data_IF_691674238375
#
_entry.id   IF_691674238375
#
_cell.length_a   1.000
_cell.length_b   1.000
_cell.length_c   1.000
_cell.angle_alpha   90.00
_cell.angle_beta   90.00
_cell.angle_gamma   90.00
#
_symmetry.space_group_name_H-M   'P 1'
#
loop_
_entity.id
_entity.type
_entity.pdbx_description
1 polymer ?
#
# COMPACT_ATOMS: atom_id res chain seq x y z
N UNK A 1 26.78 25.88 17.82
CA UNK A 1 26.66 26.53 18.61
C UNK A 1 25.71 26.48 19.40
N UNK A 2 24.70 25.70 19.25
CA UNK A 2 23.59 24.90 19.69
C UNK A 2 23.74 24.00 20.95
N UNK A 3 24.70 22.99 20.39
CA UNK A 3 25.24 21.78 20.89
C UNK A 3 26.28 22.46 22.11
N UNK A 4 27.30 23.40 21.60
CA UNK A 4 28.02 23.97 22.75
C UNK A 4 27.11 24.77 23.68
N UNK A 5 26.17 25.49 23.48
CA UNK A 5 25.52 26.20 24.63
C UNK A 5 24.31 25.29 25.54
N UNK A 6 24.10 23.99 24.70
CA UNK A 6 23.56 22.65 25.87
C UNK A 6 24.78 21.55 26.87
N UNK A 7 25.93 22.26 26.47
CA UNK A 7 27.22 21.38 26.41
C UNK A 7 26.96 20.09 26.53
N UNK A 8 26.06 19.54 25.45
CA UNK A 8 26.24 17.90 24.92
C UNK A 8 27.73 18.03 24.09
N UNK A 9 28.15 16.63 24.53
CA UNK A 9 29.43 15.88 24.17
C UNK A 9 29.24 16.12 22.72
N UNK A 10 29.76 16.21 21.72
CA UNK A 10 29.69 16.19 20.19
C UNK A 10 31.12 16.15 19.76
N UNK A 11 31.51 15.27 18.59
CA UNK A 11 32.37 14.90 18.19
C UNK A 11 32.02 15.47 16.67
N UNK A 12 32.88 16.67 16.33
CA UNK A 12 33.43 17.45 14.84
C UNK A 12 33.90 16.22 14.22
N UNK A 13 32.93 15.45 13.50
CA UNK A 13 33.61 14.52 11.77
C UNK A 13 33.41 15.59 10.93
N UNK A 14 34.76 16.19 10.52
CA UNK A 14 35.36 17.06 9.03
C UNK A 14 34.97 15.53 8.54
N UNK A 15 34.51 16.96 7.28
CA UNK A 15 34.42 16.74 6.01
C UNK A 15 35.49 15.22 5.28
N UNK A 16 35.54 13.54 5.14
CA UNK A 16 36.93 13.45 4.53
C UNK A 16 37.66 14.82 3.33
N UNK A 17 38.78 14.52 3.67
CA UNK A 17 39.03 15.32 2.17
C UNK A 17 39.08 15.22 0.90
N UNK A 18 38.83 13.49 0.69
CA UNK A 18 38.57 12.83 -0.36
C UNK A 18 36.75 13.81 -0.85
N UNK A 19 36.10 14.29 -0.38
CA UNK A 19 34.98 15.06 -0.29
C UNK A 19 34.89 16.34 -0.75
N UNK A 20 36.22 17.13 -0.18
CA UNK A 20 36.64 18.77 0.04
C UNK A 20 37.08 18.77 -1.58
N UNK A 21 35.76 19.87 -2.42
CA UNK A 21 35.79 20.00 -3.63
C UNK A 21 36.37 21.63 -3.31
N UNK A 22 37.53 22.27 -3.78
CA UNK A 22 37.78 23.67 -3.73
C UNK A 22 36.25 24.12 -4.44
N UNK A 23 35.49 24.76 -3.10
CA UNK A 23 33.76 25.24 -3.84
C UNK A 23 34.03 26.28 -2.76
N UNK A 24 33.87 27.57 -3.70
CA UNK A 24 33.60 28.66 -3.45
C UNK A 24 32.34 28.73 -2.16
N UNK A 25 32.73 29.84 -1.40
CA UNK A 25 32.07 29.77 -0.10
C UNK A 25 30.55 29.34 -0.17
N UNK A 26 29.44 28.68 0.17
CA UNK A 26 28.24 27.80 -0.31
C UNK A 26 27.47 29.47 0.10
N UNK A 27 26.47 29.64 -1.19
CA UNK A 27 25.70 30.81 -1.02
C UNK A 27 24.28 30.41 -0.16
N UNK A 28 24.66 30.55 1.07
CA UNK A 28 23.21 30.19 2.09
C UNK A 28 22.25 31.52 1.96
N UNK A 29 21.18 31.03 1.50
CA UNK A 29 19.90 32.41 1.68
C UNK A 29 18.96 31.38 2.36
N UNK A 30 18.01 32.55 3.58
CA UNK A 30 17.38 32.10 4.70
C UNK A 30 16.06 32.54 4.20
N UNK A 31 15.00 32.37 4.17
CA UNK A 31 13.82 32.59 3.34
C UNK A 31 12.87 32.11 4.76
N UNK A 32 11.80 32.83 5.81
CA UNK A 32 11.25 32.75 6.40
C UNK A 32 9.34 33.04 5.77
N UNK A 33 9.01 31.56 5.74
CA UNK A 33 7.53 31.40 5.30
C UNK A 33 6.31 31.20 6.33
N UNK A 34 5.32 32.05 5.75
CA UNK A 34 3.95 31.29 6.74
C UNK A 34 3.71 30.01 7.67
N UNK A 35 3.68 29.40 6.51
CA UNK A 35 3.16 27.94 7.05
C UNK A 35 3.95 27.27 5.87
N UNK A 36 3.48 25.82 6.00
CA UNK A 36 4.21 24.45 4.93
C UNK A 36 3.99 24.95 2.88
N UNK A 37 2.80 25.46 2.97
CA UNK A 37 2.48 25.46 1.30
C UNK A 37 3.60 26.19 1.11
N UNK A 38 3.44 27.81 2.01
CA UNK A 38 4.63 28.87 1.40
C UNK A 38 6.11 28.69 1.04
N UNK A 39 6.48 27.46 1.98
CA UNK A 39 7.41 27.06 2.13
C UNK A 39 7.86 26.30 0.78
N UNK A 40 6.44 25.29 0.51
CA UNK A 40 6.51 24.60 -0.64
C UNK A 40 6.62 25.22 -2.53
N UNK A 41 5.83 26.50 -1.80
CA UNK A 41 5.75 27.62 -3.25
C UNK A 41 6.96 28.05 -3.56
N UNK A 42 7.72 28.67 -2.09
CA UNK A 42 9.08 29.58 -2.45
C UNK A 42 9.59 28.46 -2.76
N UNK A 43 9.96 27.06 -2.44
CA UNK A 43 11.02 26.36 -2.98
C UNK A 43 10.83 26.26 -4.49
N UNK A 44 9.22 25.70 -4.92
CA UNK A 44 9.26 25.76 -6.47
C UNK A 44 9.66 26.78 -6.99
N UNK A 45 9.20 27.76 -6.79
CA UNK A 45 9.60 29.13 -7.62
C UNK A 45 11.25 28.96 -7.65
N UNK A 46 11.71 28.85 -6.51
CA UNK A 46 13.52 29.29 -6.20
C UNK A 46 13.77 28.07 -7.37
N UNK A 47 13.13 26.57 -7.53
CA UNK A 47 13.57 25.37 -8.13
C UNK A 47 13.71 25.69 -9.63
N UNK A 48 12.00 26.45 -10.73
CA UNK A 48 12.19 26.90 -11.54
C UNK A 48 13.20 27.96 -12.18
N UNK A 49 13.71 29.42 -10.87
CA UNK A 49 14.85 30.26 -10.94
C UNK A 49 15.94 29.24 -11.34
N UNK A 50 16.17 28.40 -11.05
CA UNK A 50 17.53 27.78 -10.90
C UNK A 50 17.58 26.76 -12.42
N UNK A 51 16.58 26.27 -12.69
CA UNK A 51 16.42 25.66 -14.17
C UNK A 51 16.90 26.68 -15.20
N UNK A 52 15.38 27.47 -15.08
CA UNK A 52 15.50 28.62 -16.11
C UNK A 52 16.51 29.16 -16.53
N UNK A 53 17.32 29.73 -15.86
CA UNK A 53 18.18 30.90 -15.48
C UNK A 53 19.79 30.40 -15.36
N UNK A 54 19.53 29.63 -14.22
CA UNK A 54 21.27 28.66 -14.06
C UNK A 54 21.58 27.37 -14.72
N UNK A 55 20.39 27.19 -15.35
CA UNK A 55 20.73 25.98 -16.45
C UNK A 55 20.84 24.47 -16.02
N UNK A 56 20.53 24.62 -14.28
CA UNK A 56 20.39 22.86 -13.91
C UNK A 56 19.17 21.91 -13.88
N UNK A 57 19.60 20.89 -13.58
CA UNK A 57 18.71 20.08 -14.13
C UNK A 57 18.43 19.63 -12.89
N UNK A 58 16.36 19.75 -12.98
CA UNK A 58 16.16 19.00 -12.03
C UNK A 58 16.35 17.95 -10.70
N UNK A 59 17.14 17.14 -11.64
CA UNK A 59 18.22 16.09 -10.73
C UNK A 59 19.17 16.33 -9.89
N UNK A 60 19.60 17.65 -10.46
CA UNK A 60 20.77 18.26 -9.73
C UNK A 60 20.25 19.21 -8.25
N UNK A 61 18.77 19.24 -8.04
CA UNK A 61 18.30 19.58 -7.18
C UNK A 61 17.42 18.83 -5.98
N UNK A 62 17.88 18.91 -4.74
CA UNK A 62 17.40 17.55 -3.66
C UNK A 62 16.95 18.78 -2.80
N UNK A 63 15.51 18.57 -2.14
CA UNK A 63 14.92 18.74 -0.67
C UNK A 63 15.42 17.92 0.60
N UNK A 64 15.45 18.66 1.52
CA UNK A 64 15.53 17.92 2.43
C UNK A 64 14.70 18.49 3.58
N UNK A 65 13.44 17.70 3.88
CA UNK A 65 13.10 17.59 5.19
C UNK A 65 13.19 16.86 6.10
N UNK A 66 12.29 17.06 7.82
CA UNK A 66 12.34 16.26 8.68
C UNK A 66 11.36 15.08 8.65
N UNK A 67 10.20 15.32 7.86
CA UNK A 67 9.25 14.84 7.95
C UNK A 67 8.60 14.65 6.29
N UNK A 68 9.06 13.84 5.94
CA UNK A 68 8.31 13.57 4.35
C UNK A 68 7.02 12.85 4.04
N UNK A 69 6.70 11.94 5.20
CA UNK A 69 5.45 11.97 5.16
C UNK A 69 4.10 12.56 4.81
N UNK A 70 4.22 13.97 6.12
CA UNK A 70 3.18 14.77 6.24
C UNK A 70 3.52 16.38 5.15
N UNK A 71 5.05 16.46 4.58
CA UNK A 71 5.43 17.64 4.23
C UNK A 71 5.14 17.04 2.66
N UNK A 72 5.36 15.51 2.53
CA UNK A 72 5.14 14.93 0.94
C UNK A 72 4.50 15.30 0.52
N UNK A 73 3.62 15.19 1.00
CA UNK A 73 1.83 15.47 0.13
C UNK A 73 1.48 17.30 -0.83
N UNK A 74 2.18 17.80 0.73
CA UNK A 74 2.33 19.06 0.38
C UNK A 74 2.92 19.55 -0.71
N UNK A 75 4.45 19.22 -0.97
CA UNK A 75 5.44 19.37 -1.71
C UNK A 75 4.94 18.47 -3.19
N UNK A 76 4.24 17.65 -3.14
CA UNK A 76 3.55 16.90 -4.41
C UNK A 76 2.95 17.55 -4.91
N UNK A 77 1.63 18.17 -4.09
CA UNK A 77 0.59 19.01 -4.90
C UNK A 77 1.03 20.59 -5.19
N UNK A 78 1.98 21.47 -4.97
CA UNK A 78 2.62 22.63 -5.45
C UNK A 78 3.62 21.89 -6.78
N UNK A 79 4.34 21.48 -6.55
CA UNK A 79 4.72 20.72 -7.59
C UNK A 79 4.57 19.99 -8.70
N UNK A 80 3.16 19.73 -8.88
CA UNK A 80 2.58 19.18 -9.57
C UNK A 80 1.45 20.53 -10.52
N UNK A 81 1.46 21.48 -9.52
CA UNK A 81 0.66 22.61 -10.48
C UNK A 81 2.24 23.64 -11.35
N UNK A 82 3.54 23.53 -10.67
CA UNK A 82 4.63 24.00 -11.10
C UNK A 82 5.35 23.29 -12.00
N UNK A 83 4.46 21.83 -12.50
CA UNK A 83 5.26 20.99 -13.32
C UNK A 83 6.37 20.76 -13.22
N UNK A 84 6.99 20.41 -11.48
CA UNK A 84 8.15 19.93 -11.29
C UNK A 84 8.40 18.34 -10.95
N UNK A 85 9.24 17.78 -11.84
CA UNK A 85 8.93 16.22 -11.55
C UNK A 85 9.81 16.04 -10.33
N UNK A 86 8.71 15.43 -9.26
CA UNK A 86 9.33 15.32 -7.96
C UNK A 86 9.27 13.97 -7.76
N UNK A 87 10.37 13.16 -7.32
CA UNK A 87 10.86 11.82 -6.47
C UNK A 87 10.66 12.26 -4.93
N UNK A 88 10.02 11.27 -3.88
CA UNK A 88 9.96 11.57 -2.41
C UNK A 88 10.90 10.41 -2.25
N UNK A 89 11.60 10.15 -1.45
CA UNK A 89 12.21 9.00 -0.33
C UNK A 89 10.83 8.62 0.70
N UNK A 90 10.45 7.80 0.87
CA UNK A 90 9.94 7.72 1.69
C UNK A 90 8.96 5.75 2.05
N UNK A 91 9.68 5.90 3.14
CA UNK A 91 8.92 4.30 3.52
C UNK A 91 7.73 4.10 3.29
N UNK A 92 6.96 3.24 2.49
CA UNK A 92 5.84 3.34 2.50
C UNK A 92 4.98 1.67 3.62
N UNK A 93 4.70 1.83 4.00
CA UNK A 93 3.66 0.62 4.77
C UNK A 93 3.58 -0.03 3.87
N UNK A 94 3.67 -1.74 3.43
CA UNK A 94 3.23 -2.60 2.71
C UNK A 94 2.27 -3.14 3.18
N UNK A 95 1.78 -3.19 4.64
CA UNK A 95 0.51 -3.57 5.01
C UNK A 95 -0.98 -3.49 4.39
N UNK A 96 -0.71 -1.75 3.84
CA UNK A 96 -1.94 -1.71 3.28
C UNK A 96 -1.84 -1.72 1.55
N UNK A 97 -0.85 -2.72 1.32
CA UNK A 97 -1.20 -2.91 -0.07
C UNK A 97 -1.99 -4.19 -0.12
N UNK A 98 -2.75 -4.26 -1.77
CA UNK A 98 -3.69 -5.04 -1.78
C UNK A 98 -3.30 -6.49 -1.96
N UNK A 99 -1.49 -6.55 -2.04
CA UNK A 99 -1.25 -8.11 -2.48
C UNK A 99 -1.12 -8.49 -1.48
N UNK A 100 -0.62 -7.67 -0.28
CA UNK A 100 -0.13 -7.89 1.21
C UNK A 100 -1.45 -8.80 2.21
N UNK A 101 -2.82 -7.46 1.81
CA UNK A 101 -3.83 -7.79 2.48
C UNK A 101 -4.80 -8.84 1.69
N UNK A 102 -4.28 -9.03 0.51
CA UNK A 102 -4.99 -10.90 0.03
C UNK A 102 -4.22 -12.20 0.96
N UNK A 103 -2.60 -11.95 1.08
CA UNK A 103 -2.16 -13.00 1.54
C UNK A 103 -2.55 -13.04 3.28
N UNK A 104 -2.58 -11.80 3.99
CA UNK A 104 -3.23 -11.85 5.38
C UNK A 104 -4.46 -12.11 5.33
N UNK A 105 -5.25 -11.82 4.78
CA UNK A 105 -7.06 -12.51 4.79
C UNK A 105 -7.03 -13.72 4.38
N UNK A 106 -6.42 -14.55 3.73
CA UNK A 106 -6.41 -16.18 3.15
C UNK A 106 -5.83 -16.43 4.04
N UNK A 107 -4.66 -16.32 4.97
CA UNK A 107 -4.19 -17.00 6.05
C UNK A 107 -5.14 -17.16 7.33
N UNK A 108 -6.03 -15.95 7.45
CA UNK A 108 -6.84 -15.68 8.28
C UNK A 108 -8.12 -16.74 8.07
N UNK A 109 -8.84 -16.58 6.95
CA UNK A 109 -9.88 -17.25 6.21
C UNK A 109 -9.41 -18.96 6.55
N UNK A 110 -8.00 -19.37 6.27
CA UNK A 110 -7.48 -20.80 6.70
C UNK A 110 -7.71 -21.15 8.02
N UNK A 111 -7.38 -20.60 8.71
CA UNK A 111 -6.68 -20.80 10.14
C UNK A 111 -8.08 -20.63 11.00
N UNK A 112 -8.75 -19.40 10.73
CA UNK A 112 -10.02 -19.55 11.96
C UNK A 112 -11.64 -20.41 10.58
N UNK A 113 -11.37 -21.21 10.02
CA UNK A 113 -12.42 -21.68 9.16
C UNK A 113 -13.43 -21.06 8.66
N UNK A 114 -13.22 -20.03 7.80
CA UNK A 114 -13.82 -19.45 6.76
C UNK A 114 -14.52 -18.70 7.51
N UNK A 115 -14.65 -17.61 8.52
CA UNK A 115 -15.35 -16.44 9.40
C UNK A 115 -15.48 -15.85 8.11
N UNK A 116 -17.47 -15.15 7.72
CA UNK A 116 -17.58 -14.01 7.09
C UNK A 116 -16.74 -12.74 6.88
N UNK A 117 -15.84 -12.33 7.96
CA UNK A 117 -15.38 -11.42 7.21
C UNK A 117 -14.13 -11.12 6.73
N UNK A 118 -13.42 -12.16 7.33
CA UNK A 118 -11.90 -13.01 6.62
C UNK A 118 -12.27 -13.13 5.28
N UNK A 119 -13.52 -14.58 4.72
CA UNK A 119 -13.78 -14.25 3.36
C UNK A 119 -13.86 -13.63 2.44
N UNK A 120 -14.77 -12.24 2.58
CA UNK A 120 -14.94 -11.23 2.25
C UNK A 120 -13.74 -9.90 1.81
N UNK A 121 -13.09 -9.64 3.14
CA UNK A 121 -11.84 -9.20 3.12
C UNK A 121 -10.97 -9.73 2.30
N UNK A 122 -10.35 -10.88 2.05
CA UNK A 122 -10.02 -11.75 1.24
C UNK A 122 -10.40 -11.43 -0.44
N UNK A 123 -11.59 -11.69 -0.31
CA UNK A 123 -12.28 -11.36 -1.82
C UNK A 123 -12.57 -10.00 -2.26
N UNK A 124 -12.14 -8.91 -1.24
CA UNK A 124 -12.44 -7.49 -1.96
C UNK A 124 -11.12 -7.14 -2.47
N UNK A 125 -9.95 -7.21 -2.26
CA UNK A 125 -8.68 -7.24 -2.46
C UNK A 125 -8.40 -7.49 -4.21
N UNK A 126 -9.26 -7.93 -4.71
CA UNK A 126 -8.90 -7.97 -6.36
C UNK A 126 -8.37 -8.78 -6.76
N UNK A 127 -7.89 -10.43 -5.70
CA UNK A 127 -7.07 -11.56 -5.98
C UNK A 127 -7.89 -12.83 -5.82
N UNK A 128 -9.33 -12.46 -6.04
CA UNK A 128 -9.92 -13.76 -5.96
C UNK A 128 -10.75 -13.89 -7.46
N UNK A 129 -11.42 -14.97 -7.62
CA UNK A 129 -12.03 -15.18 -9.27
C UNK A 129 -13.14 -14.98 -9.21
N UNK A 130 -13.50 -13.90 -7.93
CA UNK A 130 -15.03 -13.24 -8.38
C UNK A 130 -14.32 -11.90 -8.11
N UNK A 131 -15.60 -11.14 -9.30
CA UNK A 131 -15.11 -9.69 -9.09
C UNK A 131 -15.95 -9.26 -8.45
N UNK A 132 -15.69 -7.71 -8.19
CA UNK A 132 -16.14 -7.06 -7.01
C UNK A 132 -17.84 -6.83 -7.03
N UNK A 133 -17.91 -6.91 -8.32
CA UNK A 133 -19.70 -6.73 -8.37
C UNK A 133 -20.17 -8.03 -7.71
N UNK A 134 -19.87 -9.49 -8.14
CA UNK A 134 -20.21 -11.05 -7.61
C UNK A 134 -20.05 -10.65 -6.02
N UNK A 135 -18.52 -10.36 -5.90
CA UNK A 135 -18.50 -9.97 -4.28
C UNK A 135 -19.29 -9.49 -3.10
N UNK A 136 -19.76 -8.60 -3.64
CA UNK A 136 -20.99 -7.35 -3.05
C UNK A 136 -22.33 -8.43 -3.15
N UNK A 137 -22.61 -8.92 -4.22
CA UNK A 137 -23.72 -9.60 -4.61
C UNK A 137 -24.35 -10.77 -3.14
N UNK A 138 -23.05 -11.70 -3.51
CA UNK A 138 -22.72 -12.67 -2.61
C UNK A 138 -22.34 -12.18 -0.97
N UNK A 139 -21.59 -11.22 -0.49
CA UNK A 139 -21.84 -10.01 0.29
C UNK A 139 -23.00 -10.55 1.28
N UNK A 140 -24.06 -9.21 0.44
CA UNK A 140 -25.31 -9.02 0.75
C UNK A 140 -26.54 -10.09 1.19
N UNK A 141 -26.26 -10.89 -0.16
CA UNK A 141 -26.91 -12.41 0.40
C UNK A 141 -26.21 -13.01 1.83
N UNK A 142 -24.92 -13.18 1.69
CA UNK A 142 -24.79 -14.11 3.16
C UNK A 142 -24.97 -13.09 4.26
N UNK A 143 -24.48 -11.60 4.28
CA UNK A 143 -25.65 -11.31 5.50
C UNK A 143 -27.04 -10.94 6.04
N UNK A 144 -27.76 -11.24 5.18
CA UNK A 144 -29.06 -10.95 4.80
C UNK A 144 -29.40 -12.43 5.23
N UNK A 145 -29.29 -13.67 5.10
CA UNK A 145 -29.48 -15.17 5.76
C UNK A 145 -28.37 -15.46 6.65
N UNK A 146 -27.35 -14.84 7.52
CA UNK A 146 -26.41 -15.15 8.45
C UNK A 146 -25.90 -16.24 7.71
N UNK A 147 -24.94 -16.40 6.58
CA UNK A 147 -24.30 -17.34 6.45
C UNK A 147 -23.14 -17.27 6.55
N UNK A 148 -22.40 -18.00 7.32
CA UNK A 148 -20.93 -18.11 8.13
C UNK A 148 -20.19 -19.23 8.61
N UNK A 149 -19.04 -19.38 8.33
CA UNK A 149 -18.31 -20.67 8.32
C UNK A 149 -18.94 -21.58 8.38
N UNK A 150 -19.13 -23.16 8.48
CA UNK A 150 -19.42 -24.01 7.88
C UNK A 150 -20.51 -24.21 6.90
N UNK A 151 -21.30 -23.07 6.62
CA UNK A 151 -22.38 -22.95 5.82
C UNK A 151 -22.19 -22.66 4.26
N UNK A 152 -20.44 -22.14 4.51
CA UNK A 152 -20.15 -22.19 3.11
C UNK A 152 -19.94 -23.44 2.46
N UNK A 153 -19.83 -24.24 3.21
CA UNK A 153 -19.64 -25.77 2.48
C UNK A 153 -20.88 -26.57 2.00
N UNK A 154 -21.94 -25.52 1.99
CA UNK A 154 -23.06 -26.35 1.79
C UNK A 154 -24.08 -25.32 0.70
N UNK A 155 -24.63 -25.91 -0.67
CA UNK A 155 -25.87 -25.07 -0.90
C UNK A 155 -26.14 -23.93 -0.36
N UNK A 156 -26.76 -22.92 -1.02
CA UNK A 156 -27.42 -21.81 -0.57
C UNK A 156 -29.24 -21.84 -0.60
N UNK A 157 -29.69 -22.05 0.18
CA UNK A 157 -30.94 -22.59 0.10
C UNK A 157 -32.23 -21.56 0.73
N UNK A 158 -31.82 -20.54 1.00
CA UNK A 158 -32.55 -19.44 2.12
C UNK A 158 -32.76 -18.65 1.02
N UNK A 159 -34.26 -18.21 1.43
CA UNK A 159 -34.74 -17.08 0.35
C UNK A 159 -35.39 -17.51 -0.84
N UNK A 160 -35.75 -18.80 -1.49
CA UNK A 160 -36.33 -19.16 -2.76
C UNK A 160 -37.19 -17.94 -2.86
N UNK A 161 -37.89 -17.65 -1.93
CA UNK A 161 -39.12 -17.21 -2.85
C UNK A 161 -38.87 -15.34 -2.92
N UNK A 162 -38.14 -15.05 -2.44
CA UNK A 162 -37.94 -14.27 -1.94
C UNK A 162 -36.81 -13.56 -3.91
N UNK A 163 -35.56 -14.57 -3.74
CA UNK A 163 -34.53 -14.21 -4.46
C UNK A 163 -34.90 -14.76 -5.69
N UNK A 164 -35.72 -15.60 -5.81
CA UNK A 164 -36.04 -16.28 -6.86
C UNK A 164 -34.89 -17.67 -7.26
N UNK A 165 -35.03 -18.71 -8.27
CA UNK A 165 -33.93 -19.91 -8.08
C UNK A 165 -33.32 -19.61 -9.35
N UNK A 166 -33.31 -18.66 -9.93
CA UNK A 166 -31.91 -18.42 -11.27
C UNK A 166 -31.11 -17.59 -10.14
N UNK A 167 -31.73 -16.41 -9.54
CA UNK A 167 -30.62 -15.86 -8.70
C UNK A 167 -29.97 -16.75 -7.54
N UNK A 168 -30.50 -17.84 -6.87
CA UNK A 168 -30.00 -18.93 -6.32
C UNK A 168 -28.87 -19.30 -6.68
N UNK A 169 -29.31 -20.55 -7.72
CA UNK A 169 -28.44 -20.58 -8.53
C UNK A 169 -27.14 -20.38 -9.09
N UNK A 170 -27.20 -18.86 -9.51
CA UNK A 170 -26.26 -17.69 -9.40
C UNK A 170 -25.31 -17.78 -8.26
N UNK A 171 -26.05 -17.38 -6.92
CA UNK A 171 -25.37 -17.61 -5.77
C UNK A 171 -24.47 -18.42 -5.32
N UNK A 172 -24.98 -19.67 -6.10
CA UNK A 172 -24.10 -20.93 -5.52
C UNK A 172 -22.80 -20.99 -6.49
N UNK A 173 -23.15 -21.06 -7.94
CA UNK A 173 -22.01 -20.99 -8.97
C UNK A 173 -21.01 -19.95 -8.20
N UNK A 174 -21.13 -18.75 -7.70
CA UNK A 174 -20.16 -18.13 -7.37
C UNK A 174 -19.64 -18.25 -6.17
N UNK A 175 -20.60 -19.00 -4.91
CA UNK A 175 -20.05 -19.62 -3.88
C UNK A 175 -19.19 -20.75 -4.33
N UNK A 176 -18.98 -21.21 -5.30
CA UNK A 176 -18.11 -22.66 -5.58
C UNK A 176 -17.59 -22.45 -6.02
N UNK A 177 -16.98 -21.19 -7.01
CA UNK A 177 -15.63 -20.36 -7.41
C UNK A 177 -15.29 -20.14 -6.09
N UNK A 178 -15.51 -19.35 -5.23
CA UNK A 178 -15.09 -19.02 -4.07
C UNK A 178 -14.79 -19.87 -3.15
N UNK A 179 -15.32 -21.08 -3.03
CA UNK A 179 -15.11 -22.06 -1.77
C UNK A 179 -14.57 -23.01 -3.06
N UNK A 180 -14.16 -23.24 -4.20
CA UNK A 180 -12.64 -23.83 -4.47
C UNK A 180 -11.17 -23.09 -4.62
N UNK A 181 -11.24 -21.37 -4.82
CA UNK A 181 -10.23 -20.94 -4.13
C UNK A 181 -9.60 -20.70 -2.82
N UNK A 182 -10.72 -21.02 -1.85
CA UNK A 182 -10.38 -21.10 -0.52
C UNK A 182 -9.68 -22.35 -0.17
N UNK A 183 -9.95 -23.52 -0.56
CA UNK A 183 -9.67 -24.62 -0.47
C UNK A 183 -8.47 -24.74 -1.42
N UNK A 184 -8.23 -24.14 -2.43
CA UNK A 184 -6.77 -24.87 -3.04
C UNK A 184 -5.81 -23.42 -2.08
N UNK A 185 -6.46 -22.69 -1.31
CA UNK A 185 -5.36 -21.90 -0.46
C UNK A 185 -4.95 -22.60 0.56
N UNK A 186 -6.12 -23.57 1.06
CA UNK A 186 -6.17 -24.39 2.37
C UNK A 186 -4.82 -25.49 2.12
N UNK A 187 -4.99 -26.16 0.45
CA UNK A 187 -4.28 -27.03 0.48
C UNK A 187 -2.36 -26.94 0.30
N UNK A 188 -2.65 -25.26 0.48
CA UNK A 188 -1.04 -24.69 0.11
C UNK A 188 -0.11 -24.58 1.53
N UNK A 189 -1.16 -24.72 2.59
CA UNK A 189 -0.74 -24.83 3.94
C UNK A 189 -0.88 -25.62 4.41
N UNK A 190 -1.66 -27.10 4.25
CA UNK A 190 -1.69 -28.05 4.30
C UNK A 190 -0.31 -29.23 4.57
N UNK A 191 0.00 -29.91 5.42
CA UNK A 191 1.42 -30.74 4.72
C UNK A 191 2.84 -30.11 5.09
N UNK A 192 2.82 -28.48 4.92
CA UNK A 192 4.14 -27.93 4.64
C UNK A 192 4.79 -27.67 6.32
N UNK A 193 5.28 -28.24 6.23
CA UNK A 193 6.63 -28.02 7.83
C UNK A 193 7.37 -26.74 7.63
N UNK A 194 8.06 -26.63 6.76
CA UNK A 194 9.49 -25.50 6.86
C UNK A 194 8.33 -23.65 6.22
N UNK A 195 9.03 -22.95 6.92
CA UNK A 195 8.52 -21.06 6.13
C UNK A 195 8.81 -21.35 5.17
N UNK A 196 10.26 -21.82 4.27
CA UNK A 196 10.73 -21.78 2.88
C UNK A 196 9.50 -22.70 2.19
N UNK A 197 9.11 -23.62 2.26
CA UNK A 197 7.96 -24.54 1.58
C UNK A 197 6.72 -23.94 1.35
N UNK A 198 6.10 -22.67 1.91
CA UNK A 198 4.84 -22.13 2.74
C UNK A 198 5.28 -21.02 1.80
N UNK A 199 6.17 -20.24 2.08
CA UNK A 199 6.88 -19.12 1.12
C UNK A 199 7.17 -19.49 -0.74
N UNK A 200 7.53 -20.70 -0.50
CA UNK A 200 7.17 -21.29 -2.18
C UNK A 200 6.32 -21.47 -2.77
N UNK A 201 5.37 -22.30 -2.16
CA UNK A 201 3.88 -22.06 -2.88
C UNK A 201 3.15 -20.82 -2.64
N UNK A 202 3.08 -20.20 -1.55
CA UNK A 202 2.39 -18.83 -2.09
C UNK A 202 2.39 -17.70 -2.87
N UNK A 203 3.81 -18.32 -3.25
CA UNK A 203 4.31 -17.22 -4.48
C UNK A 203 4.09 -17.81 -5.56
N UNK A 204 3.92 -19.29 -5.63
CA UNK A 204 3.25 -20.08 -6.84
C UNK A 204 1.90 -19.37 -6.76
N UNK A 205 0.90 -19.37 -5.37
CA UNK A 205 -0.30 -19.23 -5.98
C UNK A 205 -0.77 -18.01 -6.22
N UNK A 206 0.17 -16.78 -5.80
CA UNK A 206 0.09 -15.28 -6.12
C UNK A 206 -0.05 -15.53 -8.00
N UNK A 207 1.15 -16.20 -7.96
CA UNK A 207 1.65 -15.87 -9.74
C UNK A 207 0.34 -16.04 -10.67
N UNK A 208 0.07 -17.69 -9.96
CA UNK A 208 -1.33 -17.97 -10.90
C UNK A 208 -3.05 -17.47 -10.74
N UNK A 209 -2.41 -16.33 -9.68
CA UNK A 209 -3.81 -15.56 -9.40
C UNK A 209 -3.76 -14.18 -9.71
N UNK A 210 -2.40 -13.81 -10.15
CA UNK A 210 -2.19 -12.13 -10.98
C UNK A 210 -2.58 -12.44 -12.21
N UNK A 211 -2.77 -12.84 -12.88
CA UNK A 211 -3.79 -13.00 -14.39
C UNK A 211 -4.99 -13.24 -14.68
#
# INVERSE_FOLDING_TARGET
EMAERAQIPYQEHGIPEKYRRDVSPPRVNLTVCSDFYAEAETAAVRITELVREKGLRYRDIVIICNDAEVRGSIFRRVFDRYEIPLFIDRKRGILQDPAVEFIFAMMDTVRDGRRFYDVFRMMKTGYSPVSHDECEELENYCSKYHIRSGRWKKPFVYGMQEEGEEKLNRLNQLRETADAFIRRGEELFQGRKTVREKTEALYLFLTQTAQ
#
